data_IF_900095724355
#
_entry.id   IF_900095724355
#
_cell.length_a   1.000
_cell.length_b   1.000
_cell.length_c   1.000
_cell.angle_alpha   90.00
_cell.angle_beta   90.00
_cell.angle_gamma   90.00
#
_symmetry.space_group_name_H-M   'P 1'
#
loop_
_entity.id
_entity.type
_entity.pdbx_description
1 polymer ?
#
# COMPACT_ATOMS: atom_id res chain seq x y z
N UNK A 1 15.39 9.39 0.50
CA UNK A 1 15.41 10.09 -0.41
C UNK A 1 13.75 10.98 -0.12
N UNK A 2 14.03 12.39 -0.41
CA UNK A 2 13.23 13.29 -0.04
C UNK A 2 11.89 13.57 -1.27
N UNK A 3 10.63 12.64 -0.83
CA UNK A 3 9.41 12.94 -1.95
C UNK A 3 9.07 14.20 -2.14
N UNK A 4 9.08 15.09 -3.22
CA UNK A 4 8.71 16.20 -3.35
C UNK A 4 7.03 16.20 -2.81
N UNK A 5 7.29 17.67 -2.16
CA UNK A 5 5.40 18.26 -1.97
C UNK A 5 4.61 17.98 -2.99
N UNK A 6 4.65 18.34 -4.30
CA UNK A 6 4.00 18.22 -5.47
C UNK A 6 3.61 16.96 -5.75
N UNK A 7 4.60 15.83 -5.70
CA UNK A 7 4.44 14.27 -5.81
C UNK A 7 3.79 13.89 -4.73
N UNK A 8 3.92 13.93 -3.42
CA UNK A 8 3.07 13.39 -2.28
C UNK A 8 1.36 14.28 -2.72
N UNK A 9 0.99 15.20 -2.62
CA UNK A 9 -0.10 16.06 -3.00
C UNK A 9 -0.73 15.44 -4.01
N UNK A 10 -0.37 15.23 -5.29
CA UNK A 10 -0.60 14.38 -6.33
C UNK A 10 -0.98 12.99 -6.01
N UNK A 11 -0.16 12.22 -5.61
CA UNK A 11 -0.90 10.98 -5.43
C UNK A 11 -1.95 10.85 -4.20
N UNK A 12 -2.02 11.96 -3.69
CA UNK A 12 -3.44 11.52 -2.40
C UNK A 12 -4.40 12.90 -3.09
N UNK A 13 -4.29 13.43 -4.16
CA UNK A 13 -5.62 13.61 -5.32
C UNK A 13 -5.67 12.42 -6.39
N UNK A 14 -5.35 11.91 -6.67
CA UNK A 14 -5.19 10.69 -7.36
C UNK A 14 -6.12 9.26 -6.80
N UNK A 15 -5.70 9.57 -5.44
CA UNK A 15 -6.87 8.46 -4.80
C UNK A 15 -7.90 9.08 -4.83
N UNK A 16 -8.57 10.29 -4.86
CA UNK A 16 -9.91 10.83 -4.33
C UNK A 16 -10.31 10.96 -6.26
N UNK A 17 -9.37 11.20 -6.53
CA UNK A 17 -10.48 11.02 -8.15
C UNK A 17 -10.40 9.17 -8.52
N UNK A 18 -9.36 8.21 -8.06
CA UNK A 18 -9.97 7.09 -8.11
C UNK A 18 -11.45 6.14 -7.37
N UNK A 19 -11.66 7.11 -6.81
CA UNK A 19 -13.19 6.70 -5.77
C UNK A 19 -14.19 8.00 -6.47
N UNK A 20 -14.20 8.36 -7.87
CA UNK A 20 -14.47 9.12 -8.19
C UNK A 20 -15.36 10.80 -6.95
N UNK A 21 -14.67 10.67 -6.55
CA UNK A 21 -15.33 11.52 -5.12
C UNK A 21 -15.11 12.91 -5.69
N UNK A 22 -16.62 14.08 -6.17
CA UNK A 22 -16.32 15.39 -6.11
C UNK A 22 -16.31 15.66 -4.68
N UNK A 23 -16.42 17.48 -5.19
CA UNK A 23 -16.87 18.06 -4.04
C UNK A 23 -17.39 17.92 -2.75
N UNK A 24 -16.76 17.74 -1.90
CA UNK A 24 -17.26 17.22 -0.27
C UNK A 24 -17.22 16.07 -0.25
N UNK A 25 -16.45 15.12 -1.03
CA UNK A 25 -16.03 13.98 -0.89
C UNK A 25 -15.07 13.72 -0.07
N UNK A 26 -15.79 12.73 0.95
CA UNK A 26 -14.99 11.92 1.99
C UNK A 26 -13.93 10.50 1.70
N UNK A 27 -12.75 10.50 2.71
CA UNK A 27 -12.22 9.80 2.61
C UNK A 27 -11.82 9.56 3.62
N UNK A 28 -12.13 8.10 4.66
CA UNK A 28 -11.55 7.73 5.88
C UNK A 28 -9.86 7.35 5.68
N UNK A 29 -9.66 8.00 7.04
CA UNK A 29 -7.67 7.60 7.24
C UNK A 29 -7.61 6.41 6.50
N UNK A 30 -8.17 5.08 7.26
CA UNK A 30 -8.03 3.66 6.88
C UNK A 30 -7.94 3.66 5.38
N UNK A 31 -8.62 4.32 4.47
CA UNK A 31 -9.26 3.97 3.15
C UNK A 31 -7.76 4.58 2.39
N UNK A 32 -7.66 5.68 2.81
CA UNK A 32 -6.48 6.64 2.03
C UNK A 32 -5.14 5.62 2.82
N UNK A 33 -4.99 5.10 3.61
CA UNK A 33 -3.37 4.38 4.10
C UNK A 33 -3.47 3.14 3.26
N UNK A 34 -5.21 2.51 2.91
CA UNK A 34 -5.07 1.59 1.75
C UNK A 34 -4.29 1.89 0.46
N UNK A 35 -5.19 2.94 0.02
CA UNK A 35 -4.61 3.22 -1.28
C UNK A 35 -3.45 4.15 -1.33
N UNK A 36 -2.86 4.33 -0.50
CA UNK A 36 -1.55 5.12 -0.38
C UNK A 36 -0.50 3.83 0.04
N UNK A 37 -0.51 2.60 0.13
CA UNK A 37 -0.17 1.56 0.11
C UNK A 37 0.40 1.29 -1.31
N UNK A 38 -0.95 1.39 -2.37
CA UNK A 38 -0.55 1.42 -3.66
C UNK A 38 0.41 2.21 -4.50
N UNK A 39 0.70 3.28 -4.18
CA UNK A 39 1.33 4.15 -4.81
C UNK A 39 2.80 3.58 -4.44
N UNK A 40 3.18 3.11 -3.58
CA UNK A 40 4.70 2.63 -3.14
C UNK A 40 5.69 3.82 -2.47
N UNK A 41 5.13 4.63 -2.02
CA UNK A 41 5.06 6.05 -1.02
C UNK A 41 5.19 5.30 0.33
N UNK A 42 5.92 6.03 1.30
CA UNK A 42 5.98 5.98 2.72
C UNK A 42 4.83 6.42 3.76
N UNK A 43 4.68 5.35 4.69
CA UNK A 43 3.44 6.08 5.68
C UNK A 43 3.50 7.32 5.66
N UNK A 44 4.97 7.92 6.21
CA UNK A 44 5.30 9.08 6.75
C UNK A 44 4.93 10.10 5.52
N UNK A 45 5.29 10.32 4.39
CA UNK A 45 4.57 10.49 3.23
C UNK A 45 3.62 10.83 3.21
N UNK A 46 2.37 10.08 3.55
CA UNK A 46 0.74 10.08 3.43
C UNK A 46 0.65 11.26 4.74
N UNK A 47 1.09 11.18 6.25
CA UNK A 47 0.73 12.09 6.85
C UNK A 47 1.70 13.63 6.81
N UNK A 48 2.71 13.95 5.84
CA UNK A 48 3.03 14.95 5.62
C UNK A 48 1.64 15.50 4.49
N UNK A 49 1.99 14.94 3.59
CA UNK A 49 0.68 15.24 2.38
C UNK A 49 -0.78 15.75 3.15
N UNK A 50 -1.20 14.82 4.21
CA UNK A 50 -2.11 15.03 4.88
C UNK A 50 -2.42 16.77 5.47
N UNK A 51 -1.15 17.18 6.00
CA UNK A 51 -0.53 17.98 6.86
C UNK A 51 -0.85 19.13 6.07
N UNK A 52 0.16 18.69 5.27
CA UNK A 52 0.76 19.94 4.23
C UNK A 52 -0.99 20.55 3.42
N UNK A 53 -1.69 19.39 2.49
CA UNK A 53 -2.98 19.78 2.14
C UNK A 53 -4.06 20.47 3.14
N UNK A 54 -4.27 19.53 4.38
CA UNK A 54 -5.26 20.59 5.31
C UNK A 54 -4.48 21.94 5.55
N UNK A 55 -3.33 21.94 5.94
CA UNK A 55 -3.06 23.58 6.23
C UNK A 55 -2.84 24.47 4.78
N UNK A 56 -3.19 24.10 3.49
CA UNK A 56 -3.39 24.59 2.43
C UNK A 56 -4.74 24.50 2.64
N UNK A 57 -6.10 24.33 3.18
CA UNK A 57 -7.52 24.20 3.59
C UNK A 57 -7.89 23.41 1.79
N UNK A 58 -7.04 22.39 1.18
CA UNK A 58 -7.47 21.82 0.10
C UNK A 58 -8.11 20.17 0.76
N UNK A 59 -7.77 20.33 1.98
CA UNK A 59 -8.96 18.94 2.76
C UNK A 59 -8.64 19.45 3.92
N UNK A 60 -10.40 19.12 4.50
CA UNK A 60 -10.71 19.27 5.87
C UNK A 60 -10.75 18.12 6.80
N UNK A 61 -9.79 18.07 7.88
CA UNK A 61 -10.04 16.58 8.78
C UNK A 61 -11.20 17.05 9.26
N UNK A 62 -12.21 15.52 9.10
CA UNK A 62 -13.45 16.07 10.29
C UNK A 62 -13.52 14.34 11.40
N UNK A 63 -13.40 14.70 12.31
CA UNK A 63 -13.68 13.43 13.62
C UNK A 63 -14.64 12.71 13.22
N UNK A 64 -14.45 11.83 12.74
CA UNK A 64 -15.53 10.86 12.41
C UNK A 64 -15.42 9.25 13.16
N UNK A 65 -16.66 8.88 13.77
CA UNK A 65 -16.60 8.04 14.62
C UNK A 65 -15.84 6.75 14.56
N UNK A 66 -15.22 6.61 13.55
CA UNK A 66 -14.19 5.32 13.02
C UNK A 66 -12.94 6.29 13.14
N UNK A 67 -12.56 6.98 13.34
CA UNK A 67 -11.56 7.79 13.07
C UNK A 67 -11.64 9.56 12.23
N UNK A 68 -10.62 9.67 12.02
CA UNK A 68 -10.19 10.72 11.32
C UNK A 68 -10.94 10.45 9.89
N UNK A 69 -11.38 11.54 9.21
CA UNK A 69 -11.87 11.79 8.16
C UNK A 69 -11.29 13.04 7.37
N UNK A 70 -11.12 12.59 5.95
CA UNK A 70 -10.22 13.66 5.27
C UNK A 70 -11.72 14.05 4.00
N UNK A 71 -12.80 15.31 4.14
CA UNK A 71 -13.18 15.65 2.95
C UNK A 71 -12.52 16.58 2.06
N UNK A 72 -12.86 16.41 0.38
CA UNK A 72 -12.30 17.19 0.00
C UNK A 72 -12.91 18.41 -0.51
N UNK A 73 -12.39 19.80 -0.38
CA UNK A 73 -13.08 21.15 0.06
C UNK A 73 -13.12 21.63 -1.90
N UNK A 74 -13.90 22.68 -2.15
CA UNK A 74 -13.79 23.42 -3.08
C UNK A 74 -12.66 23.08 -3.78
N UNK A 75 -11.45 23.95 -3.11
CA UNK A 75 -9.88 24.57 -3.27
C UNK A 75 -9.54 23.26 -3.68
N UNK A 76 -9.61 22.32 -3.06
CA UNK A 76 -9.20 20.95 -3.53
C UNK A 76 -9.44 20.12 -4.71
N UNK A 77 -11.04 20.10 -4.91
CA UNK A 77 -11.11 19.97 -6.26
C UNK A 77 -11.09 20.42 -7.08
N UNK A 78 -11.10 22.24 -6.89
CA UNK A 78 -10.17 23.27 -8.07
C UNK A 78 -8.86 23.08 -8.52
N UNK A 79 -8.21 22.29 -7.47
CA UNK A 79 -6.75 21.62 -7.35
C UNK A 79 -6.53 20.47 -8.09
N UNK A 80 -7.06 19.77 -7.90
CA UNK A 80 -7.26 18.49 -8.68
C UNK A 80 -7.40 18.80 -10.21
N UNK A 81 -8.61 19.65 -10.30
CA UNK A 81 -8.72 19.81 -12.01
C UNK A 81 -8.05 20.28 -12.31
N UNK A 82 -7.05 21.53 -11.69
CA UNK A 82 -6.06 22.53 -12.52
C UNK A 82 -4.74 21.52 -13.02
N UNK A 83 -4.18 20.28 -12.07
CA UNK A 83 -3.51 19.03 -12.24
C UNK A 83 -4.17 18.73 -12.80
N UNK A 84 -4.96 18.04 -13.57
CA UNK A 84 -5.58 17.59 -14.97
C UNK A 84 -5.18 18.32 -16.15
N UNK A 85 -5.66 19.89 -16.20
CA UNK A 85 -5.58 20.78 -17.21
C UNK A 85 -4.11 21.23 -16.94
N UNK A 86 -3.14 20.90 -16.08
CA UNK A 86 -1.82 21.50 -16.79
C UNK A 86 -0.80 20.47 -17.31
N UNK A 87 0.23 20.54 -17.25
CA UNK A 87 1.72 20.47 -18.70
C UNK A 87 1.24 18.73 -18.64
N UNK A 88 0.87 18.27 -19.14
CA UNK A 88 0.92 16.49 -19.45
C UNK A 88 2.12 15.99 -19.58
N UNK A 89 3.34 16.88 -20.21
CA UNK A 89 4.52 16.37 -19.87
C UNK A 89 4.96 15.94 -18.00
N UNK A 90 4.52 17.16 -17.20
CA UNK A 90 4.73 17.03 -16.06
C UNK A 90 3.69 15.79 -15.19
N UNK A 91 2.77 15.66 -15.77
CA UNK A 91 2.07 14.49 -15.61
C UNK A 91 2.73 13.34 -15.95
N UNK A 92 3.33 13.04 -16.94
CA UNK A 92 3.97 11.49 -17.23
C UNK A 92 5.22 11.30 -16.80
N UNK A 93 5.95 12.17 -16.05
CA UNK A 93 6.64 12.32 -15.61
C UNK A 93 6.67 11.68 -13.68
N UNK A 94 5.51 12.80 -13.28
CA UNK A 94 5.02 12.02 -11.93
C UNK A 94 4.38 10.69 -12.44
N UNK A 95 3.82 10.16 -13.54
CA UNK A 95 3.27 9.05 -13.52
C UNK A 95 4.75 7.95 -13.76
N UNK A 96 5.46 8.56 -14.74
CA UNK A 96 6.72 7.40 -14.69
C UNK A 96 7.37 7.52 -13.40
N UNK A 97 7.61 8.24 -12.12
CA UNK A 97 8.25 8.12 -11.32
C UNK A 97 7.25 6.82 -10.44
N UNK A 98 5.90 7.01 -9.92
CA UNK A 98 4.96 6.31 -9.48
C UNK A 98 5.01 4.56 -9.84
N UNK A 99 5.13 4.67 -11.33
CA UNK A 99 5.33 3.42 -11.85
C UNK A 99 6.97 3.05 -11.74
N UNK A 100 7.87 3.45 -12.17
CA UNK A 100 8.91 3.21 -10.85
C UNK A 100 9.10 3.12 -9.15
N UNK A 101 8.41 3.63 -8.71
CA UNK A 101 8.10 3.16 -7.34
C UNK A 101 7.46 1.75 -7.37
N UNK A 102 6.15 1.55 -8.22
CA UNK A 102 5.57 -0.15 -8.45
C UNK A 102 6.91 -0.41 -8.78
N UNK A 103 7.07 -0.54 -9.50
CA UNK A 103 8.31 -1.62 -10.06
C UNK A 103 9.27 -2.12 -9.10
N UNK A 104 9.43 -1.17 -7.99
CA UNK A 104 10.17 -1.97 -6.99
C UNK A 104 9.67 -2.82 -5.87
N UNK A 105 8.24 -1.92 -5.87
CA UNK A 105 7.26 -3.45 -5.31
C UNK A 105 6.51 -4.45 -6.23
N UNK A 106 7.26 -4.62 -7.22
CA UNK A 106 6.69 -5.27 -7.73
C UNK A 106 7.67 -7.06 -6.85
N UNK A 107 6.18 -7.99 -6.35
CA UNK A 107 7.13 -8.97 -5.48
C UNK A 107 8.39 -9.79 -6.33
N UNK A 108 9.29 -9.81 -5.94
CA UNK A 108 10.23 -11.36 -5.41
C UNK A 108 9.34 -12.22 -5.29
N UNK A 109 7.98 -12.75 -6.00
CA UNK A 109 7.40 -13.94 -6.32
C UNK A 109 8.72 -14.49 -6.14
N UNK A 110 8.82 -14.77 -5.00
CA UNK A 110 9.87 -16.57 -4.71
C UNK A 110 9.56 -17.28 -5.82
N UNK A 111 10.49 -17.12 -6.84
CA UNK A 111 10.63 -18.48 -7.28
C UNK A 111 11.92 -19.45 -6.77
N UNK A 112 11.29 -19.81 -5.62
CA UNK A 112 11.65 -20.86 -4.50
C UNK A 112 11.04 -21.89 -4.57
N UNK A 113 10.74 -21.99 -5.57
CA UNK A 113 10.50 -23.45 -5.29
C UNK A 113 11.23 -24.52 -5.28
N UNK A 114 11.98 -24.74 -4.25
CA UNK A 114 13.11 -25.32 -3.51
C UNK A 114 12.88 -26.69 -4.58
N UNK A 115 13.99 -27.30 -5.13
CA UNK A 115 13.73 -28.86 -5.79
C UNK A 115 13.47 -30.08 -4.52
N UNK A 116 12.21 -30.37 -5.37
CA UNK A 116 12.01 -31.59 -4.40
C UNK A 116 12.83 -33.18 -4.90
N UNK A 117 13.49 -33.11 -3.95
CA UNK A 117 14.54 -34.29 -3.43
C UNK A 117 14.16 -34.80 -2.45
N UNK A 118 12.90 -35.72 -2.89
CA UNK A 118 12.45 -36.89 -1.94
C UNK A 118 12.06 -37.61 -3.06
N UNK A 119 13.20 -38.11 -3.54
CA UNK A 119 13.29 -40.23 -4.01
C UNK A 119 13.59 -40.77 -2.48
N UNK A 120 12.74 -41.43 -2.13
CA UNK A 120 12.43 -42.52 -2.32
C UNK A 120 13.58 -43.53 -2.13
N UNK A 121 13.75 -44.56 -0.97
CA UNK A 121 14.88 -45.10 -0.75
C UNK A 121 14.74 -45.09 0.85
N UNK A 122 14.48 -46.16 1.71
CA UNK A 122 13.90 -47.22 2.28
C UNK A 122 12.15 -47.59 2.77
N UNK A 123 11.75 -48.21 2.13
CA UNK A 123 10.88 -49.28 2.97
C UNK A 123 11.00 -50.81 2.73
N UNK A 124 11.18 -51.83 3.73
CA UNK A 124 9.74 -51.77 4.52
C UNK A 124 9.59 -52.55 5.84
N UNK A 125 8.19 -52.40 5.81
CA UNK A 125 7.68 -53.05 7.27
C UNK A 125 8.14 -54.46 7.76
N UNK A 126 8.51 -54.98 9.49
CA UNK A 126 7.27 -55.96 9.62
C UNK A 126 7.54 -55.59 11.54
N UNK A 127 6.72 -55.66 11.82
CA UNK A 127 6.37 -55.70 13.31
C UNK A 127 6.07 -57.21 13.31
N UNK A 128 5.70 -58.11 14.50
CA UNK A 128 5.69 -57.61 16.00
C UNK A 128 6.35 -58.29 16.94
N UNK A 129 6.36 -58.52 17.98
CA UNK A 129 5.64 -59.54 19.22
C UNK A 129 7.13 -60.13 20.27
N UNK A 130 6.64 -59.66 21.49
CA UNK A 130 7.23 -60.46 22.87
C UNK A 130 8.40 -60.67 22.90
N UNK A 131 8.69 -60.49 24.42
CA UNK A 131 9.55 -61.20 25.37
C UNK A 131 9.93 -60.23 26.65
N UNK A 132 9.64 -59.69 27.41
CA UNK A 132 10.48 -59.74 29.05
C UNK A 132 10.84 -61.07 29.58
N UNK A 133 12.33 -61.11 29.74
CA UNK A 133 12.17 -61.15 31.23
C UNK A 133 13.31 -60.61 31.77
N UNK A 134 13.64 -60.30 33.50
CA UNK A 134 14.30 -60.23 34.58
C UNK A 134 15.57 -60.50 34.03
N UNK A 135 16.50 -59.38 34.50
CA UNK A 135 17.62 -59.62 35.58
C UNK A 135 17.53 -58.62 36.97
N UNK A 136 18.02 -59.09 37.87
CA UNK A 136 18.17 -58.26 39.38
C UNK A 136 19.31 -57.95 39.32
N UNK A 137 19.68 -56.92 40.49
CA UNK A 137 20.52 -56.78 41.24
C UNK A 137 19.64 -56.43 42.49
#
# INVERSE_FOLDING_TARGET
>A
MNVQASTRRRALLDIYRSHRKPRGGRLSLRELERDWKGTGLRRADLELALREMTQRRLLLMLRGHEGAVYELTYLGACAMERLLAGDPLAAAQDWWTLRRARRRVRPQAETYTGPRNRRADDAPAAAPAHGDPLVRR
#
